data_IF_038777812457
#
_entry.id   IF_038777812457
#
_cell.length_a   1.000
_cell.length_b   1.000
_cell.length_c   1.000
_cell.angle_alpha   90.00
_cell.angle_beta   90.00
_cell.angle_gamma   90.00
#
_symmetry.space_group_name_H-M   'P 1'
#
loop_
_entity.id
_entity.type
_entity.pdbx_description
1 polymer ?
#
# COMPACT_ATOMS: atom_id res chain seq x y z
N UNK A 1 1.00 -7.22 -8.56
CA UNK A 1 0.49 -5.86 -7.47
C UNK A 1 1.03 -4.46 -7.80
N UNK A 2 0.27 -3.73 -8.01
CA UNK A 2 0.82 -1.96 -8.46
C UNK A 2 1.20 -1.59 -7.31
N UNK A 3 2.62 -0.83 -6.80
CA UNK A 3 3.16 -0.50 -5.73
C UNK A 3 3.50 0.98 -5.96
N UNK A 4 3.10 1.97 -5.57
CA UNK A 4 3.05 3.47 -5.71
C UNK A 4 4.16 3.71 -4.38
N UNK A 5 4.99 4.45 -4.50
CA UNK A 5 5.53 5.45 -3.32
C UNK A 5 5.56 7.01 -3.66
N UNK A 6 5.44 7.35 -2.28
CA UNK A 6 5.47 9.26 -2.64
C UNK A 6 6.29 9.47 -0.98
N UNK A 7 7.45 10.24 -1.44
CA UNK A 7 8.10 10.97 -0.47
C UNK A 7 7.02 12.15 -0.02
N UNK A 8 6.91 12.59 0.57
CA UNK A 8 6.20 13.80 1.20
C UNK A 8 7.36 14.83 1.77
N UNK A 9 7.16 15.76 1.34
CA UNK A 9 7.38 17.27 1.64
C UNK A 9 7.39 17.92 2.93
N UNK A 10 8.59 17.89 3.85
CA UNK A 10 8.68 18.36 4.91
C UNK A 10 7.88 19.39 5.60
N UNK A 11 6.78 19.54 6.41
CA UNK A 11 5.81 20.30 6.88
C UNK A 11 4.34 20.12 5.93
N UNK A 12 4.26 18.93 4.83
CA UNK A 12 3.15 18.39 4.34
C UNK A 12 1.93 17.34 5.08
N UNK A 13 2.43 17.04 5.79
CA UNK A 13 1.89 15.87 6.46
C UNK A 13 0.57 16.01 6.80
N UNK A 14 0.48 16.95 7.60
CA UNK A 14 -1.12 17.02 8.02
C UNK A 14 -1.95 17.16 6.75
N UNK A 15 -1.63 17.80 6.10
CA UNK A 15 -2.19 18.47 4.55
C UNK A 15 -2.38 17.15 3.40
N UNK A 16 -1.54 16.42 3.46
CA UNK A 16 -1.97 15.25 3.05
C UNK A 16 -2.64 14.29 3.63
N UNK A 17 -2.59 14.17 5.13
CA UNK A 17 -3.37 13.18 5.86
C UNK A 17 -4.68 13.84 5.39
N UNK A 18 -5.62 14.98 5.81
CA UNK A 18 -6.68 15.54 5.80
C UNK A 18 -6.89 15.02 4.20
N UNK A 19 -6.20 15.06 3.14
CA UNK A 19 -6.03 14.84 1.56
C UNK A 19 -6.63 13.73 1.37
N UNK A 20 -6.02 12.63 1.82
CA UNK A 20 -5.97 11.21 2.10
C UNK A 20 -7.55 10.61 2.00
N UNK A 21 -7.94 11.12 3.53
CA UNK A 21 -9.16 10.80 4.23
C UNK A 21 -10.04 11.47 3.48
N UNK A 22 -9.78 11.88 2.69
CA UNK A 22 -10.82 12.84 2.08
C UNK A 22 -11.34 11.85 0.63
N UNK A 23 -9.67 10.94 0.00
CA UNK A 23 -10.34 10.23 -0.97
C UNK A 23 -10.98 8.75 -0.61
N UNK A 24 -10.31 8.70 0.67
CA UNK A 24 -10.78 7.35 1.38
C UNK A 24 -12.39 7.50 1.51
N UNK A 25 -12.80 8.32 1.87
CA UNK A 25 -14.43 8.65 2.06
C UNK A 25 -15.33 8.69 0.67
N UNK A 26 -14.19 9.97 -0.01
CA UNK A 26 -14.83 9.59 -1.79
C UNK A 26 -15.21 7.91 -2.14
N UNK A 27 -13.85 6.89 -1.71
CA UNK A 27 -14.28 5.89 -2.43
C UNK A 27 -14.97 5.19 -1.84
N UNK A 28 -15.34 4.96 -0.36
CA UNK A 28 -16.22 4.28 0.23
C UNK A 28 -17.32 4.37 0.18
N UNK A 29 -18.16 5.85 -0.18
CA UNK A 29 -19.13 6.74 -0.56
C UNK A 29 -19.82 6.38 -1.72
N UNK A 30 -18.62 6.46 -2.99
CA UNK A 30 -18.94 5.90 -4.47
C UNK A 30 -18.34 4.84 -4.54
N UNK A 31 -18.44 3.72 -3.61
CA UNK A 31 -17.83 2.37 -4.19
C UNK A 31 -16.98 2.47 -5.47
N UNK A 32 -15.43 2.74 -4.71
CA UNK A 32 -14.16 2.93 -5.65
C UNK A 32 -14.05 0.79 -6.56
N UNK A 33 -13.55 1.09 -7.91
CA UNK A 33 -13.68 -0.28 -8.61
C UNK A 33 -12.68 -1.06 -7.90
N UNK A 34 -12.04 -0.65 -7.36
CA UNK A 34 -10.91 -1.35 -6.95
C UNK A 34 -10.42 -1.34 -5.18
N UNK A 35 -10.35 -2.02 -4.10
CA UNK A 35 -9.93 -1.78 -3.39
C UNK A 35 -8.11 -1.97 -3.04
N UNK A 36 -7.71 -0.95 -2.22
CA UNK A 36 -6.45 -1.04 -2.01
C UNK A 36 -5.45 -0.65 -0.68
N UNK A 37 -4.27 -0.82 -0.15
CA UNK A 37 -3.61 -0.66 0.94
C UNK A 37 -2.98 0.90 1.15
N UNK A 38 -2.91 1.63 1.85
CA UNK A 38 -2.07 2.93 2.48
C UNK A 38 -1.63 2.52 3.34
N UNK A 39 0.13 2.75 3.28
CA UNK A 39 1.20 2.54 4.46
C UNK A 39 1.48 3.84 4.57
N UNK A 40 2.17 4.19 5.67
CA UNK A 40 3.05 5.19 6.21
C UNK A 40 4.34 4.65 6.48
N UNK A 41 5.45 5.41 6.54
CA UNK A 41 6.84 5.59 7.56
C UNK A 41 6.82 5.83 8.36
N UNK A 42 7.06 4.72 9.20
CA UNK A 42 7.31 4.40 11.01
C UNK A 42 8.16 5.30 11.63
N UNK A 43 9.85 5.75 10.81
CA UNK A 43 10.51 6.69 11.17
C UNK A 43 11.41 6.94 9.63
N UNK A 44 12.07 7.94 9.67
CA UNK A 44 12.96 8.89 8.70
C UNK A 44 11.94 9.79 8.05
N UNK A 45 12.36 9.91 6.96
CA UNK A 45 11.84 11.24 5.85
C UNK A 45 10.14 9.89 5.87
N UNK A 46 9.15 10.88 5.54
CA UNK A 46 7.77 10.61 5.42
C UNK A 46 7.46 10.00 4.04
N UNK A 47 7.58 8.33 4.03
CA UNK A 47 7.26 7.77 2.87
C UNK A 47 5.58 7.24 3.14
N UNK A 48 4.77 6.99 2.13
CA UNK A 48 3.74 6.32 1.41
C UNK A 48 3.88 5.71 0.74
N UNK A 49 3.25 4.50 1.27
CA UNK A 49 3.23 3.28 0.16
C UNK A 49 1.69 2.74 -0.18
N UNK A 50 1.36 2.89 -1.82
CA UNK A 50 -0.13 2.25 -1.92
C UNK A 50 0.35 0.78 -2.25
N UNK A 51 -0.65 0.17 -1.94
CA UNK A 51 -0.02 -1.42 -2.18
C UNK A 51 -1.94 -1.61 -3.21
N UNK A 52 -1.72 -2.08 -4.37
CA UNK A 52 -3.22 -2.46 -5.29
C UNK A 52 -2.69 -3.97 -5.49
N UNK A 53 -3.63 -4.60 -5.61
CA UNK A 53 -3.30 -6.05 -5.51
C UNK A 53 -4.62 -6.70 -6.51
N UNK A 54 -4.27 -7.23 -7.45
CA UNK A 54 -4.77 -7.57 -8.83
C UNK A 54 -5.05 -9.59 -8.78
N UNK A 55 -6.36 -9.84 -8.60
CA UNK A 55 -5.80 -11.50 -8.92
C UNK A 55 -5.39 -11.74 -10.43
N UNK A 56 -5.72 -11.12 -11.53
CA UNK A 56 -5.75 -11.33 -12.85
C UNK A 56 -4.83 -9.71 -13.52
N UNK A 57 -3.85 -9.89 -14.79
CA UNK A 57 -3.80 -9.14 -15.75
C UNK A 57 -5.03 -8.76 -16.07
N UNK A 58 -6.11 -9.24 -16.64
CA UNK A 58 -7.07 -8.51 -16.92
C UNK A 58 -7.85 -7.62 -15.88
N UNK A 59 -7.99 -8.00 -14.85
CA UNK A 59 -8.54 -7.23 -14.06
C UNK A 59 -7.74 -5.74 -13.78
N UNK A 60 -6.51 -5.97 -13.57
CA UNK A 60 -5.16 -4.48 -13.87
C UNK A 60 -5.80 -4.07 -14.84
N UNK A 61 -6.01 -4.45 -16.34
CA UNK A 61 -6.19 -3.65 -17.34
C UNK A 61 -7.75 -2.90 -17.61
N UNK A 62 -8.68 -3.67 -17.02
CA UNK A 62 -9.81 -3.17 -17.11
C UNK A 62 -10.21 -1.88 -15.70
N UNK A 63 -8.87 -1.70 -14.70
CA UNK A 63 -9.08 -0.88 -14.02
C UNK A 63 -9.42 0.58 -14.51
N UNK A 64 -8.46 1.27 -15.24
CA UNK A 64 -8.91 2.05 -15.69
C UNK A 64 -9.99 2.69 -16.73
N UNK A 65 -10.63 1.62 -17.22
CA UNK A 65 -12.02 1.55 -18.07
C UNK A 65 -12.78 2.36 -16.93
N UNK A 66 -12.59 1.12 -15.59
CA UNK A 66 -13.65 1.10 -14.75
C UNK A 66 -13.84 2.84 -13.77
N UNK A 67 -12.89 3.48 -13.98
CA UNK A 67 -12.72 4.54 -13.20
C UNK A 67 -13.31 5.50 -14.45
N UNK A 68 -12.47 5.21 -15.29
CA UNK A 68 -13.17 6.86 -16.51
C UNK A 68 -14.70 6.37 -16.90
N UNK A 69 -14.85 4.93 -16.41
CA UNK A 69 -16.60 4.82 -16.70
C UNK A 69 -17.26 5.49 -16.19
N UNK A 70 -16.59 5.64 -14.73
CA UNK A 70 -17.65 6.60 -13.29
C UNK A 70 -17.13 7.85 -13.13
N UNK A 71 -18.02 8.54 -14.07
CA UNK A 71 -17.60 10.52 -14.07
C UNK A 71 -18.06 11.22 -13.02
N UNK A 72 -18.77 10.49 -12.48
CA UNK A 72 -19.34 11.47 -10.89
C UNK A 72 -18.07 11.16 -9.84
N UNK A 73 -17.71 10.07 -9.22
CA UNK A 73 -16.20 9.23 -8.77
C UNK A 73 -15.13 10.26 -9.00
N UNK A 74 -15.17 10.45 -10.48
CA UNK A 74 -14.10 11.31 -11.04
C UNK A 74 -13.57 12.15 -11.11
N UNK A 75 -15.21 12.98 -11.21
CA UNK A 75 -15.29 14.31 -10.69
C UNK A 75 -14.98 14.87 -9.41
N UNK A 76 -15.11 14.10 -8.08
CA UNK A 76 -14.40 14.10 -7.14
C UNK A 76 -12.83 14.02 -7.15
N UNK A 77 -12.98 12.62 -7.67
CA UNK A 77 -11.00 12.13 -7.46
C UNK A 77 -10.20 13.42 -7.68
N UNK A 78 -10.86 13.60 -8.86
CA UNK A 78 -8.95 14.86 -9.69
C UNK A 78 -9.00 15.43 -9.09
N UNK A 79 -9.69 16.55 -8.58
CA UNK A 79 -8.91 17.57 -7.24
C UNK A 79 -7.89 17.45 -6.87
N UNK A 80 -8.71 15.74 -5.67
CA UNK A 80 -7.88 15.43 -4.32
C UNK A 80 -6.75 15.00 -5.36
N UNK A 81 -6.58 14.40 -6.10
CA UNK A 81 -5.39 13.37 -6.63
C UNK A 81 -4.63 14.91 -7.17
N UNK A 82 -5.47 16.04 -8.11
CA UNK A 82 -4.06 17.14 -8.81
C UNK A 82 -3.61 17.75 -7.14
N UNK A 83 -4.25 17.93 -6.08
CA UNK A 83 -3.51 18.75 -4.82
C UNK A 83 -2.73 17.83 -4.34
N UNK A 84 -3.02 16.44 -4.14
CA UNK A 84 -1.52 15.40 -3.96
C UNK A 84 0.06 15.70 -4.48
N UNK A 85 -0.02 16.20 -5.42
CA UNK A 85 1.04 16.87 -6.18
C UNK A 85 2.24 17.73 -5.38
N UNK A 86 1.15 18.75 -4.93
CA UNK A 86 1.39 19.84 -3.98
C UNK A 86 2.34 19.26 -2.78
N UNK A 87 1.89 18.23 -2.20
CA UNK A 87 2.14 17.93 -0.85
C UNK A 87 3.83 16.56 -1.00
N UNK A 88 3.43 16.04 -2.46
CA UNK A 88 4.87 15.11 -2.43
C UNK A 88 6.39 15.84 -3.34
N UNK A 89 7.42 15.38 -3.29
CA UNK A 89 8.74 15.68 -3.50
C UNK A 89 9.23 14.39 -4.72
N UNK A 90 8.88 13.38 -4.59
CA UNK A 90 9.25 12.03 -5.32
C UNK A 90 8.23 11.37 -5.22
N UNK A 91 7.75 10.73 -6.77
CA UNK A 91 6.77 9.55 -7.12
C UNK A 91 7.14 8.54 -7.89
N UNK A 92 7.48 7.10 -7.55
CA UNK A 92 7.21 6.27 -8.06
C UNK A 92 6.08 4.97 -8.23
N UNK A 93 6.25 4.72 -9.33
CA UNK A 93 5.16 3.56 -9.55
C UNK A 93 5.28 2.34 -10.32
N UNK A 94 5.07 1.37 -10.21
CA UNK A 94 6.20 0.15 -9.97
C UNK A 94 5.21 -1.71 -9.89
N UNK A 95 4.98 -1.89 -11.47
CA UNK A 95 4.19 -3.28 -11.33
C UNK A 95 4.80 -4.31 -11.01
N UNK A 96 4.56 -4.76 -9.59
CA UNK A 96 5.06 -6.16 -9.51
C UNK A 96 3.90 -7.52 -9.63
N UNK A 97 5.19 -8.47 -9.91
CA UNK A 97 4.22 -9.88 -10.15
C UNK A 97 4.52 -10.70 -8.76
N UNK A 98 3.60 -11.57 -8.19
CA UNK A 98 4.33 -12.34 -6.95
C UNK A 98 5.10 -13.83 -7.64
N UNK A 99 5.91 -13.93 -6.83
CA UNK A 99 7.16 -15.11 -6.85
C UNK A 99 7.05 -16.15 -6.09
N UNK A 100 6.36 -16.68 -6.31
CA UNK A 100 5.84 -18.23 -5.31
C UNK A 100 7.31 -18.75 -4.81
N UNK A 101 8.26 -19.28 -5.45
CA UNK A 101 9.35 -20.24 -5.86
C UNK A 101 10.49 -19.51 -4.69
N UNK A 102 10.19 -17.71 -4.70
CA UNK A 102 11.24 -17.10 -3.65
C UNK A 102 10.68 -16.60 -2.33
N UNK A 103 9.21 -17.21 -2.22
CA UNK A 103 8.86 -16.55 -1.32
C UNK A 103 8.83 -17.51 0.10
N UNK A 104 8.54 -17.45 1.13
CA UNK A 104 8.95 -18.21 2.56
C UNK A 104 7.33 -18.79 2.85
N UNK A 105 6.80 -18.90 1.65
CA UNK A 105 5.83 -19.91 2.27
C UNK A 105 4.48 -19.13 2.93
N UNK A 106 4.83 -17.66 3.33
CA UNK A 106 3.46 -17.28 4.04
C UNK A 106 3.54 -16.19 3.08
N UNK A 107 1.81 -17.00 2.99
CA UNK A 107 1.21 -15.58 2.07
C UNK A 107 0.41 -14.21 2.95
N UNK A 108 1.13 -12.87 2.40
CA UNK A 108 0.76 -12.08 3.11
C UNK A 108 -0.66 -11.58 3.61
N UNK A 109 -0.57 -11.78 5.09
CA UNK A 109 -2.05 -11.57 5.49
C UNK A 109 -2.12 -9.98 5.84
N UNK A 110 -3.55 -9.65 5.27
CA UNK A 110 -3.59 -7.99 5.56
C UNK A 110 -4.79 -7.91 6.32
N UNK A 111 -5.29 -8.84 6.65
CA UNK A 111 -6.65 -8.40 7.54
C UNK A 111 -6.40 -8.34 8.99
N UNK A 112 -5.52 -8.66 9.11
CA UNK A 112 -5.08 -8.76 10.45
C UNK A 112 -3.72 -7.42 10.78
N UNK A 113 -3.07 -7.50 9.95
CA UNK A 113 -1.91 -6.20 9.65
C UNK A 113 -2.21 -5.14 10.07
N UNK A 114 -1.30 -4.22 11.16
CA UNK A 114 -0.92 -3.57 11.56
C UNK A 114 0.05 -2.84 11.10
N UNK A 115 0.88 -3.56 10.49
CA UNK A 115 2.70 -3.30 9.70
C UNK A 115 2.91 -4.11 9.00
N UNK A 116 3.66 -3.76 8.02
CA UNK A 116 4.19 -4.42 7.06
C UNK A 116 5.70 -3.84 6.36
N UNK A 117 6.84 -4.88 6.41
CA UNK A 117 8.24 -4.77 6.88
C UNK A 117 8.14 -5.27 4.92
N UNK A 118 9.00 -4.03 4.60
CA UNK A 118 9.54 -4.57 3.15
C UNK A 118 11.29 -4.24 2.66
N UNK A 119 11.20 -5.05 2.43
CA UNK A 119 12.82 -5.41 1.82
C UNK A 119 12.71 -4.73 0.54
N UNK A 120 13.31 -4.03 -0.13
CA UNK A 120 13.51 -3.85 -1.43
C UNK A 120 15.18 -4.23 -2.06
N UNK A 121 15.72 -4.97 -1.34
CA UNK A 121 16.63 -5.73 -1.97
C UNK A 121 16.99 -6.98 -1.40
N UNK A 122 15.90 -8.08 -1.48
CA UNK A 122 15.77 -9.16 -0.58
C UNK A 122 16.98 -9.98 -1.20
N UNK A 123 17.75 -10.59 -0.61
CA UNK A 123 18.65 -11.84 -1.12
C UNK A 123 18.06 -12.86 -1.20
N UNK A 124 18.58 -13.55 -2.49
CA UNK A 124 17.90 -14.86 -2.62
C UNK A 124 18.04 -16.05 -1.95
N UNK A 125 17.04 -16.38 -1.55
CA UNK A 125 16.63 -17.80 -0.18
C UNK A 125 16.41 -16.68 1.03
N UNK A 126 17.16 -15.94 1.61
CA UNK A 126 16.82 -15.31 3.02
C UNK A 126 15.51 -14.19 2.85
N UNK A 127 14.50 -14.07 1.92
CA UNK A 127 13.86 -13.47 1.93
C UNK A 127 12.09 -13.52 2.96
N UNK A 128 12.00 -13.15 4.03
CA UNK A 128 11.28 -13.70 5.35
C UNK A 128 9.95 -12.06 4.51
N UNK A 129 8.91 -13.85 3.75
CA UNK A 129 7.54 -13.28 3.73
C UNK A 129 7.38 -13.36 1.79
N UNK A 130 6.36 -12.59 1.55
CA UNK A 130 5.93 -13.06 0.26
C UNK A 130 6.77 -11.60 -0.57
N UNK A 131 7.35 -12.19 -2.00
CA UNK A 131 8.22 -11.79 -3.07
C UNK A 131 7.62 -11.19 -3.81
N UNK A 132 7.44 -10.14 -4.45
CA UNK A 132 7.37 -9.75 -5.66
C UNK A 132 8.21 -8.86 -6.73
N UNK A 133 8.45 -9.02 -8.00
CA UNK A 133 9.50 -8.64 -9.14
C UNK A 133 9.15 -7.86 -9.57
N UNK A 134 9.66 -6.74 -10.38
CA UNK A 134 9.10 -6.03 -11.58
C UNK A 134 9.95 -6.81 -12.88
N UNK A 135 9.60 -6.39 -14.39
CA UNK A 135 10.08 -6.17 -15.25
C UNK A 135 11.27 -6.13 -15.65
N UNK A 136 12.16 -4.86 -14.86
CA UNK A 136 13.23 -4.68 -14.72
C UNK A 136 14.39 -4.93 -13.85
N UNK A 137 13.77 -5.93 -12.94
CA UNK A 137 14.67 -6.81 -11.79
C UNK A 137 14.05 -6.94 -10.37
N UNK A 138 13.76 -5.30 -10.49
CA UNK A 138 13.56 -4.94 -9.11
C UNK A 138 12.69 -6.00 -7.96
N UNK A 139 12.86 -6.32 -6.60
CA UNK A 139 12.61 -6.96 -6.15
C UNK A 139 12.06 -6.69 -4.67
N UNK A 140 11.34 -6.97 -4.18
CA UNK A 140 10.66 -6.73 -2.86
C UNK A 140 9.91 -7.82 -2.03
N UNK A 141 10.70 -8.23 -0.84
CA UNK A 141 10.10 -8.96 0.12
C UNK A 141 8.89 -8.21 1.14
N UNK A 142 7.84 -8.56 1.40
CA UNK A 142 6.56 -7.85 2.50
C UNK A 142 6.52 -9.03 2.77
N UNK A 143 6.52 -8.75 4.37
CA UNK A 143 5.77 -9.46 5.86
C UNK A 143 4.89 -8.68 6.13
N UNK A 144 3.91 -9.00 6.90
CA UNK A 144 2.85 -8.58 7.64
C UNK A 144 3.35 -8.80 8.96
N UNK A 145 3.02 -7.49 10.14
CA UNK A 145 2.86 -7.84 11.80
C UNK A 145 1.40 -7.47 12.48
N UNK A 146 1.37 -7.76 13.23
CA UNK A 146 -0.50 -7.65 13.90
C UNK A 146 0.03 -6.42 15.46
N UNK A 147 1.38 -6.47 15.57
CA UNK A 147 1.76 -5.34 16.57
C UNK A 147 3.54 -4.97 16.36
N UNK A 148 3.54 -3.70 16.90
CA UNK A 148 4.95 -3.11 16.55
C UNK A 148 6.29 -4.03 17.09
N UNK A 149 6.51 -4.55 18.10
CA UNK A 149 7.37 -5.70 18.59
C UNK A 149 7.76 -6.67 17.40
N UNK A 150 6.71 -7.57 16.71
CA UNK A 150 6.89 -8.27 15.57
C UNK A 150 7.69 -7.61 14.36
N UNK A 151 7.02 -6.24 14.50
CA UNK A 151 7.18 -5.61 13.14
C UNK A 151 8.80 -4.98 12.98
N UNK A 152 9.15 -4.98 14.47
CA UNK A 152 10.91 -4.67 14.27
C UNK A 152 11.81 -5.41 14.87
N UNK A 153 11.37 -6.48 15.06
CA UNK A 153 12.12 -7.87 14.94
C UNK A 153 12.19 -8.54 13.25
N UNK A 154 10.85 -8.41 12.68
CA UNK A 154 10.94 -8.77 11.65
C UNK A 154 12.08 -7.76 10.59
N UNK A 155 11.90 -6.60 10.87
CA UNK A 155 12.49 -5.39 10.11
C UNK A 155 14.12 -5.68 10.20
N UNK A 156 14.62 -6.29 11.88
CA UNK A 156 16.08 -6.68 12.46
C UNK A 156 16.26 -7.59 11.07
N UNK A 157 15.75 -8.46 11.28
CA UNK A 157 16.28 -9.64 10.20
C UNK A 157 15.74 -9.64 8.80
N UNK A 158 15.63 -8.60 8.15
CA UNK A 158 15.31 -8.40 6.90
C UNK A 158 16.40 -7.67 6.33
N UNK A 159 16.85 -7.18 7.03
CA UNK A 159 18.50 -6.32 6.88
C UNK A 159 17.42 -4.82 6.84
N UNK A 160 19.39 -4.44 6.20
CA UNK A 160 19.59 -2.95 6.36
C UNK A 160 18.32 -2.33 5.33
N UNK A 161 18.19 -2.76 4.29
CA UNK A 161 17.06 -1.95 3.39
C UNK A 161 15.41 -2.25 3.44
N UNK A 162 14.98 -2.66 5.12
CA UNK A 162 14.14 -2.98 5.02
C UNK A 162 13.26 -1.72 5.81
N UNK A 163 12.12 -1.54 5.20
CA UNK A 163 11.49 0.28 5.82
C UNK A 163 9.86 -0.61 6.70
N UNK A 164 10.24 -0.14 7.44
CA UNK A 164 8.94 -0.29 8.59
C UNK A 164 7.83 0.82 7.99
N UNK A 165 6.62 0.30 7.97
CA UNK A 165 5.02 1.07 7.50
C UNK A 165 4.44 0.65 8.44
N UNK A 166 3.56 1.58 8.62
CA UNK A 166 2.34 1.65 9.31
C UNK A 166 1.31 1.23 8.91
N UNK A 167 0.46 0.28 9.01
CA UNK A 167 -1.03 0.38 8.24
C UNK A 167 -1.82 1.40 8.57
N UNK A 168 -2.40 2.23 7.05
CA UNK A 168 -3.18 3.78 7.50
C UNK A 168 -4.31 3.44 7.15
N UNK A 169 -5.13 2.54 8.06
CA UNK A 169 -6.54 2.43 7.54
C UNK A 169 -7.54 3.57 7.17
N UNK A 170 -7.60 4.74 8.37
CA UNK A 170 -8.20 6.00 7.47
C UNK A 170 -7.80 6.73 5.81
N UNK A 171 -6.99 5.94 5.07
CA UNK A 171 -6.46 6.41 3.74
C UNK A 171 -6.34 5.03 3.03
N UNK A 172 -6.99 4.19 3.29
CA UNK A 172 -6.89 3.23 3.25
C UNK A 172 -8.55 2.92 2.35
N UNK A 173 -8.48 1.60 0.96
CA UNK A 173 -9.97 1.22 0.37
C UNK A 173 -10.22 0.13 1.11
N UNK A 174 -10.31 -0.67 1.80
CA UNK A 174 -10.00 -1.70 2.06
C UNK A 174 -11.02 -2.82 1.15
N UNK A 175 -10.32 -4.05 1.05
CA UNK A 175 -11.30 -5.04 0.78
C UNK A 175 -12.29 -5.65 1.80
N UNK A 176 -13.48 -6.45 1.37
CA UNK A 176 -14.44 -6.58 1.81
C UNK A 176 -13.95 -7.67 3.17
N UNK A 177 -13.39 -8.97 2.35
CA UNK A 177 -13.02 -9.36 3.57
C UNK A 177 -11.94 -8.89 4.68
N UNK A 178 -11.09 -8.12 4.68
CA UNK A 178 -10.33 -7.53 5.58
C UNK A 178 -11.27 -6.71 6.32
N UNK A 179 -12.42 -6.28 5.85
CA UNK A 179 -13.26 -5.16 7.08
C UNK A 179 -13.64 -6.33 8.09
N UNK A 180 -14.41 -7.35 6.99
CA UNK A 180 -15.24 -8.25 8.05
C UNK A 180 -14.22 -9.32 9.07
N UNK A 181 -13.34 -9.49 8.79
CA UNK A 181 -11.78 -10.22 9.75
C UNK A 181 -11.44 -9.25 11.26
N UNK A 182 -11.38 -7.69 10.77
CA UNK A 182 -11.04 -6.72 11.20
C UNK A 182 -11.53 -5.43 11.84
N UNK A 183 -13.40 -5.39 11.85
CA UNK A 183 -13.92 -4.38 11.69
C UNK A 183 -13.82 -3.45 12.44
N UNK A 184 -13.04 -3.77 13.59
CA UNK A 184 -12.58 -2.26 14.42
C UNK A 184 -11.57 -1.85 14.15
N UNK A 185 -10.57 -2.32 13.46
CA UNK A 185 -9.59 -1.51 12.95
C UNK A 185 -9.86 -0.84 11.44
N UNK A 186 -10.29 -1.27 10.60
CA UNK A 186 -10.85 -1.09 9.04
C UNK A 186 -11.66 0.27 9.55
N UNK A 187 -12.80 0.05 10.40
CA UNK A 187 -13.38 1.23 10.63
C UNK A 187 -13.17 2.81 11.56
N UNK A 188 -12.08 2.35 12.22
CA UNK A 188 -11.62 3.36 12.94
C UNK A 188 -11.42 4.89 12.11
N UNK A 189 -11.47 5.58 12.51
CA UNK A 189 -11.89 7.22 12.47
C UNK A 189 -10.90 8.33 11.75
#
# INVERSE_FOLDING_TARGET
MLVVRERLRPGSEEAYDKNERQLAIVCARMKCPHPYLALASVAGPTEVWWLNAFASQEERDGLGAAYAGNEALMAEMRPLGKRKEDFREAFTSTMMTYRRDSSSGAVLRIAGARFLVINTSPDEGAATGAVFEAAGGERLAIASANNRAVAEDLAARSGRLATLLAVQPQWSFPAEAWRDADPDFWNSP
#
